data_IF_505876427312
#
_entry.id   IF_505876427312
#
_cell.length_a   1.000
_cell.length_b   1.000
_cell.length_c   1.000
_cell.angle_alpha   90.00
_cell.angle_beta   90.00
_cell.angle_gamma   90.00
#
_symmetry.space_group_name_H-M   'P 1'
#
loop_
_entity.id
_entity.type
_entity.pdbx_description
1 polymer ?
#
# COMPACT_ATOMS: atom_id res chain seq x y z
N UNK A 1 2.24 -5.36 -1.90
CA UNK A 1 2.33 -5.43 -0.80
C UNK A 1 3.61 -4.50 0.01
N UNK A 2 4.68 -4.70 -0.24
CA UNK A 2 5.92 -3.82 0.27
C UNK A 2 6.96 -3.05 -1.29
N UNK A 3 6.38 -2.40 -1.69
CA UNK A 3 6.74 -1.67 -2.62
C UNK A 3 7.45 0.24 -2.55
N UNK A 4 7.34 0.05 -1.30
CA UNK A 4 7.82 1.95 -0.70
C UNK A 4 9.15 1.71 -0.63
N UNK A 5 10.15 1.01 -1.90
CA UNK A 5 11.63 1.14 -1.36
C UNK A 5 11.90 3.01 -2.28
N UNK A 6 11.17 3.07 -3.19
CA UNK A 6 11.30 4.17 -3.92
C UNK A 6 11.06 5.72 -3.43
N UNK A 7 9.90 5.28 -2.07
CA UNK A 7 9.76 6.34 -1.32
C UNK A 7 10.86 6.59 -0.01
N UNK A 8 12.12 5.62 0.08
CA UNK A 8 12.98 5.53 1.25
C UNK A 8 14.13 6.81 1.26
N UNK A 9 14.44 6.95 -0.37
CA UNK A 9 15.23 8.09 -0.10
C UNK A 9 14.90 9.75 0.70
N UNK A 10 13.37 10.15 -0.13
CA UNK A 10 12.71 11.04 0.36
C UNK A 10 12.02 11.17 1.90
N UNK A 11 12.12 10.03 2.32
CA UNK A 11 11.60 9.85 4.12
C UNK A 11 12.66 9.87 4.78
N UNK A 12 14.39 9.16 3.96
CA UNK A 12 15.33 9.98 4.77
C UNK A 12 16.02 11.03 4.80
N UNK A 13 15.44 11.86 4.36
CA UNK A 13 15.54 13.40 3.60
C UNK A 13 15.20 14.41 4.18
N UNK A 14 13.68 13.67 4.76
CA UNK A 14 12.92 14.51 5.58
C UNK A 14 13.29 13.91 7.00
N UNK A 15 14.05 12.62 7.66
CA UNK A 15 14.57 12.60 8.65
C UNK A 15 14.90 13.13 9.91
N UNK A 16 14.62 14.63 10.89
CA UNK A 16 14.89 14.56 11.96
C UNK A 16 16.69 14.25 12.44
N UNK A 17 17.81 14.61 12.22
CA UNK A 17 19.01 14.08 12.40
C UNK A 17 18.86 12.37 11.23
N UNK A 18 19.47 12.86 10.64
CA UNK A 18 19.15 11.62 9.41
C UNK A 18 20.53 10.52 9.97
N UNK A 19 20.37 9.53 10.55
CA UNK A 19 20.99 8.13 10.71
C UNK A 19 20.36 6.93 10.57
N UNK A 20 21.54 5.93 9.71
CA UNK A 20 20.95 4.56 9.53
C UNK A 20 20.32 4.33 10.35
N UNK A 21 21.17 3.72 11.51
CA UNK A 21 20.61 3.80 12.69
C UNK A 21 18.68 3.74 13.00
N UNK A 22 18.17 4.79 12.45
CA UNK A 22 17.07 5.27 12.91
C UNK A 22 16.09 5.05 11.54
N UNK A 23 16.78 5.21 10.26
CA UNK A 23 16.18 4.88 9.28
C UNK A 23 15.55 3.46 9.00
N UNK A 24 16.39 2.61 9.96
CA UNK A 24 16.26 0.82 10.03
C UNK A 24 15.15 0.96 10.81
N UNK A 25 15.10 1.48 12.11
CA UNK A 25 13.91 1.45 13.02
C UNK A 25 12.78 2.31 12.65
N UNK A 26 12.66 3.17 11.95
CA UNK A 26 11.51 3.38 10.95
C UNK A 26 10.89 2.61 10.09
N UNK A 27 11.57 1.59 9.28
CA UNK A 27 11.48 0.89 7.79
C UNK A 27 10.80 -0.35 8.93
N UNK A 28 11.44 -0.77 9.96
CA UNK A 28 11.46 -1.69 10.70
C UNK A 28 9.47 -1.99 11.37
N UNK A 29 9.73 -0.55 12.07
CA UNK A 29 8.17 -0.16 12.42
C UNK A 29 7.07 -0.38 11.33
N UNK A 30 7.33 0.27 10.26
CA UNK A 30 6.65 0.74 9.27
C UNK A 30 6.02 -1.01 8.50
N UNK A 31 7.33 -1.74 8.52
CA UNK A 31 7.05 -3.20 8.17
C UNK A 31 6.41 -4.34 8.84
N UNK A 32 6.35 -3.81 10.18
CA UNK A 32 5.90 -4.90 11.08
C UNK A 32 4.35 -4.31 11.18
N UNK A 33 3.89 -3.34 11.21
CA UNK A 33 2.51 -2.98 11.07
C UNK A 33 1.97 -3.34 9.55
N UNK A 34 2.53 -2.89 8.58
CA UNK A 34 1.73 -3.73 7.28
C UNK A 34 1.87 -5.08 7.00
N UNK A 35 2.80 -5.79 7.74
CA UNK A 35 3.04 -7.39 7.95
C UNK A 35 1.47 -7.89 8.54
N UNK A 36 1.47 -7.10 9.86
CA UNK A 36 0.79 -7.76 11.00
C UNK A 36 -0.83 -7.71 10.00
N UNK A 37 -1.10 -6.36 9.53
CA UNK A 37 -2.38 -6.22 8.44
C UNK A 37 -2.78 -7.08 7.45
N UNK A 38 -1.62 -7.30 6.75
CA UNK A 38 -1.07 -8.38 5.83
C UNK A 38 -1.78 -9.70 6.11
N UNK A 39 -1.07 -9.68 7.25
CA UNK A 39 -1.51 -11.51 7.93
C UNK A 39 -3.21 -11.57 8.03
N UNK A 40 -3.74 -10.47 8.87
CA UNK A 40 -5.00 -10.62 9.67
C UNK A 40 -5.54 -10.43 8.28
N UNK A 41 -5.78 -9.72 7.32
CA UNK A 41 -6.62 -9.77 6.22
C UNK A 41 -6.43 -11.19 5.79
N UNK A 42 -5.44 -11.69 5.60
CA UNK A 42 -4.78 -13.29 5.18
C UNK A 42 -6.23 -14.18 5.52
N UNK A 43 -5.95 -13.99 7.00
CA UNK A 43 -6.41 -15.20 7.81
C UNK A 43 -7.83 -14.54 8.08
N UNK A 44 -8.51 -13.99 7.83
CA UNK A 44 -9.72 -13.53 8.07
C UNK A 44 -10.73 -13.97 6.48
N UNK A 45 -9.98 -13.95 5.55
CA UNK A 45 -10.21 -14.35 4.03
C UNK A 45 -10.03 -15.53 3.96
N UNK A 46 -9.13 -16.39 4.30
CA UNK A 46 -9.25 -17.49 4.30
C UNK A 46 -10.03 -17.85 5.43
N UNK A 47 -10.12 -18.07 6.53
CA UNK A 47 -11.46 -17.83 7.85
C UNK A 47 -12.99 -18.36 7.17
N UNK A 48 -12.89 -17.34 6.34
CA UNK A 48 -14.52 -16.93 5.40
C UNK A 48 -14.94 -17.98 4.58
N UNK A 49 -13.54 -18.24 3.46
CA UNK A 49 -13.99 -18.20 2.13
C UNK A 49 -12.88 -19.59 1.61
N UNK A 50 -12.11 -20.01 2.88
CA UNK A 50 -11.23 -21.55 2.81
C UNK A 50 -10.64 -21.69 1.73
N UNK A 51 -10.65 -22.85 1.14
CA UNK A 51 -9.94 -22.91 -0.63
C UNK A 51 -10.95 -22.35 -1.50
N UNK A 52 -11.29 -21.64 -1.44
CA UNK A 52 -12.13 -20.33 -2.68
C UNK A 52 -11.96 -19.21 -2.81
N UNK A 53 -11.09 -19.19 -1.69
CA UNK A 53 -10.47 -17.84 -1.86
C UNK A 53 -9.85 -16.57 -3.05
N UNK A 54 -10.64 -16.31 -3.53
CA UNK A 54 -10.18 -15.51 -4.95
C UNK A 54 -9.09 -14.58 -4.65
N UNK A 55 -8.01 -14.21 -5.52
CA UNK A 55 -6.74 -13.23 -5.66
C UNK A 55 -6.72 -11.91 -5.38
N UNK A 56 -8.19 -11.58 -5.64
CA UNK A 56 -9.11 -10.55 -5.24
C UNK A 56 -10.18 -10.74 -3.79
N UNK A 57 -9.74 -10.22 -2.86
CA UNK A 57 -10.80 -11.00 -1.62
C UNK A 57 -11.93 -9.97 -1.43
N UNK A 58 -11.85 -8.39 -2.18
CA UNK A 58 -13.44 -8.40 -2.37
C UNK A 58 -14.39 -9.03 -3.56
N UNK A 59 -13.62 -9.60 -4.39
CA UNK A 59 -14.69 -10.33 -5.61
C UNK A 59 -14.73 -11.76 -5.47
N UNK A 60 -14.59 -11.99 -3.99
CA UNK A 60 -15.69 -12.99 -3.54
C UNK A 60 -16.66 -12.83 -2.70
N UNK A 61 -17.11 -11.47 -2.66
CA UNK A 61 -18.80 -10.69 -2.30
C UNK A 61 -19.57 -10.43 -3.54
N UNK A 62 -20.90 -11.22 -3.72
CA UNK A 62 -21.41 -10.80 -4.53
C UNK A 62 -22.44 -9.74 -4.31
N UNK A 63 -21.90 -8.45 -3.87
CA UNK A 63 -22.34 -7.04 -3.63
C UNK A 63 -23.26 -6.78 -4.78
N UNK A 64 -23.35 -7.27 -6.35
CA UNK A 64 -24.34 -7.04 -7.40
C UNK A 64 -25.11 -7.91 -8.10
N UNK A 65 -25.31 -8.94 -6.91
CA UNK A 65 -26.14 -9.73 -7.45
C UNK A 65 -27.33 -9.79 -6.54
N UNK A 66 -28.59 -10.13 -7.35
CA UNK A 66 -29.90 -9.84 -7.22
C UNK A 66 -29.99 -9.86 -5.57
N UNK A 67 -29.49 -11.06 -5.20
CA UNK A 67 -29.85 -11.56 -3.68
C UNK A 67 -29.74 -10.77 -2.53
N UNK A 68 -29.05 -9.74 -2.97
CA UNK A 68 -28.71 -8.61 -1.94
C UNK A 68 -28.26 -9.66 -0.32
N UNK A 69 -27.28 -10.59 -0.46
CA UNK A 69 -26.88 -11.20 0.96
C UNK A 69 -25.65 -10.02 1.14
N UNK A 70 -24.59 -9.31 0.36
CA UNK A 70 -23.16 -9.00 0.66
C UNK A 70 -23.28 -7.28 0.75
N UNK A 71 -24.83 -6.51 0.70
CA UNK A 71 -24.66 -5.54 0.31
C UNK A 71 -23.85 -4.71 1.67
N UNK A 72 -23.99 -5.30 2.68
CA UNK A 72 -22.71 -4.45 3.88
C UNK A 72 -21.59 -4.45 3.69
N UNK A 73 -21.15 -4.88 2.39
CA UNK A 73 -19.33 -5.01 1.27
C UNK A 73 -19.57 -3.93 0.91
N UNK A 74 -20.66 -3.48 0.22
CA UNK A 74 -20.56 -1.82 -0.86
C UNK A 74 -19.43 -0.58 -0.22
N UNK A 75 -19.68 -0.21 1.17
CA UNK A 75 -18.46 0.88 1.27
C UNK A 75 -17.08 0.48 1.23
N UNK A 76 -16.25 -1.20 1.33
CA UNK A 76 -15.27 -1.33 1.31
C UNK A 76 -15.25 -1.09 -0.26
N UNK A 77 -16.16 -1.68 -0.91
CA UNK A 77 -15.50 -1.45 -2.36
C UNK A 77 -15.46 -0.10 -2.55
N UNK A 78 -16.44 1.06 -2.43
CA UNK A 78 -16.26 2.18 -2.81
C UNK A 78 -14.93 2.65 -2.50
N UNK A 79 -14.57 2.86 -1.14
CA UNK A 79 -13.52 2.82 -0.07
C UNK A 79 -11.76 1.96 -0.44
N UNK A 80 -11.84 1.29 -1.17
CA UNK A 80 -10.91 0.61 -1.99
C UNK A 80 -10.56 1.17 -3.05
N UNK A 81 -11.74 1.71 -3.87
CA UNK A 81 -11.70 2.54 -5.07
C UNK A 81 -11.14 3.97 -5.03
N UNK A 82 -11.86 4.44 -4.64
CA UNK A 82 -11.23 5.86 -3.88
C UNK A 82 -9.82 5.53 -3.54
N UNK A 83 -9.15 4.90 -2.96
CA UNK A 83 -7.73 4.61 -2.44
C UNK A 83 -6.68 4.33 -3.61
N UNK A 84 -7.46 3.43 -4.49
CA UNK A 84 -7.01 3.12 -5.76
C UNK A 84 -6.49 4.86 -6.43
N UNK A 85 -7.59 5.40 -6.63
CA UNK A 85 -7.36 6.53 -7.37
C UNK A 85 -6.02 7.76 -6.36
N UNK A 86 -6.92 7.78 -5.05
CA UNK A 86 -5.54 8.50 -4.88
C UNK A 86 -4.21 7.85 -4.69
N UNK A 87 -4.27 6.88 -4.18
CA UNK A 87 -2.45 6.07 -4.30
C UNK A 87 -1.87 5.88 -5.79
N UNK A 88 -2.78 5.89 -6.85
CA UNK A 88 -1.85 6.29 -7.82
C UNK A 88 -0.72 7.06 -8.04
N UNK A 89 -1.24 8.89 -7.86
CA UNK A 89 -0.43 9.83 -8.38
C UNK A 89 0.86 9.55 -6.79
N UNK A 90 0.29 9.70 -5.86
CA UNK A 90 1.30 9.36 -4.58
C UNK A 90 2.65 8.00 -5.21
N UNK A 91 1.88 7.44 -5.92
CA UNK A 91 3.19 6.44 -6.46
C UNK A 91 4.17 7.11 -7.24
N UNK A 92 3.54 7.42 -8.68
CA UNK A 92 4.08 7.72 -9.61
C UNK A 92 4.93 9.21 -9.71
N UNK A 93 4.35 10.02 -8.42
CA UNK A 93 5.10 11.37 -8.96
C UNK A 93 6.91 11.27 -7.92
N UNK A 94 6.65 10.02 -6.79
CA UNK A 94 8.59 10.18 -6.06
C UNK A 94 9.16 9.34 -7.07
N UNK A 95 7.78 7.87 -7.58
CA UNK A 95 9.03 6.85 -8.47
C UNK A 95 10.02 7.82 -9.60
N UNK A 96 8.79 8.72 -10.44
CA UNK A 96 9.60 9.38 -11.33
C UNK A 96 10.59 10.37 -11.05
N UNK A 97 10.43 11.00 -9.59
CA UNK A 97 12.19 11.62 -9.17
C UNK A 97 13.04 10.88 -8.76
N UNK A 98 12.79 9.86 -8.28
CA UNK A 98 13.64 8.65 -7.74
C UNK A 98 14.44 8.38 -9.21
N UNK A 99 14.03 8.08 -10.05
CA UNK A 99 14.29 7.85 -11.57
C UNK A 99 15.14 8.75 -12.15
N UNK A 100 14.84 9.98 -11.85
CA UNK A 100 15.61 11.06 -12.72
C UNK A 100 16.78 11.11 -11.65
N UNK A 101 16.68 11.03 -10.30
CA UNK A 101 17.86 11.12 -9.47
C UNK A 101 18.91 10.33 -10.13
N UNK A 102 18.62 8.79 -10.00
CA UNK A 102 19.02 7.56 -10.00
C UNK A 102 19.93 7.53 -11.55
N UNK A 103 19.23 8.11 -12.73
CA UNK A 103 19.69 8.55 -13.97
C UNK A 103 21.11 9.20 -14.11
N UNK A 104 20.81 10.42 -13.17
CA UNK A 104 22.32 11.77 -13.09
C UNK A 104 21.54 12.82 -13.67
N UNK A 105 20.21 13.17 -13.84
CA UNK A 105 19.47 13.90 -14.37
C UNK A 105 19.28 15.13 -12.99
N UNK A 106 19.65 14.88 -12.03
CA UNK A 106 19.35 15.58 -11.01
C UNK A 106 19.31 17.37 -10.75
N UNK A 107 18.28 17.77 -11.08
CA UNK A 107 18.17 19.37 -11.17
C UNK A 107 19.38 20.01 -10.41
N UNK A 108 19.95 20.99 -10.98
CA UNK A 108 21.26 21.59 -9.93
C UNK A 108 20.14 22.34 -9.29
N UNK A 109 19.51 22.59 -8.26
CA UNK A 109 18.66 23.68 -8.03
C UNK A 109 19.46 25.12 -7.65
N UNK A 110 19.24 26.33 -7.83
CA UNK A 110 20.16 27.08 -7.25
C UNK A 110 19.72 26.93 -6.40
#
# INVERSE_FOLDING_TARGET
AFTCQVNVPEVYAELRQRSKARMRRVAAGALSIALTLYVLIGVAAFSEFGAHTRADVLGNYLVWAADGHDRDMLPAYALMGATIVVAYPFNVFPARQTLLTALGYAERAP
#
